data_IF_376031955833
#
_entry.id   IF_376031955833
#
_cell.length_a   1.000
_cell.length_b   1.000
_cell.length_c   1.000
_cell.angle_alpha   90.00
_cell.angle_beta   90.00
_cell.angle_gamma   90.00
#
_symmetry.space_group_name_H-M   'P 1'
#
loop_
_entity.id
_entity.type
_entity.pdbx_description
1 polymer ?
#
# COMPACT_ATOMS: atom_id res chain seq x y z
N UNK A 1 -10.80 5.08 21.59
CA UNK A 1 -11.47 6.44 21.52
C UNK A 1 -10.04 7.24 22.16
N UNK A 2 -9.13 6.77 21.79
CA UNK A 2 -8.01 7.65 23.01
C UNK A 2 -6.85 8.11 21.90
N UNK A 3 -6.85 7.86 20.36
CA UNK A 3 -6.57 8.20 19.31
C UNK A 3 -7.42 9.12 18.57
N UNK A 4 -6.86 10.61 18.08
CA UNK A 4 -7.74 11.35 17.29
C UNK A 4 -7.39 11.22 15.87
N UNK A 5 -5.96 11.20 15.73
CA UNK A 5 -5.23 10.84 14.42
C UNK A 5 -4.20 10.30 14.23
N UNK A 6 -4.05 9.50 13.24
CA UNK A 6 -2.41 9.05 13.13
C UNK A 6 -2.51 8.96 11.37
N UNK A 7 -0.48 8.51 11.15
CA UNK A 7 -0.09 8.32 10.22
C UNK A 7 -0.46 7.03 9.61
N UNK A 8 -0.98 6.78 8.79
CA UNK A 8 -1.68 5.48 8.08
C UNK A 8 -0.95 5.20 6.44
N UNK A 9 -1.55 3.91 5.68
CA UNK A 9 -1.84 3.61 4.15
C UNK A 9 -2.58 3.64 4.06
N UNK A 10 -2.75 3.65 2.85
CA UNK A 10 -4.61 4.68 2.06
C UNK A 10 -5.61 3.26 2.09
N UNK A 11 -4.88 1.83 3.10
CA UNK A 11 -5.84 0.95 3.45
C UNK A 11 -6.00 0.86 4.82
N UNK A 12 -5.58 1.96 5.12
CA UNK A 12 -6.25 1.65 6.91
C UNK A 12 -7.52 1.73 7.32
N UNK A 13 -8.28 2.49 6.07
CA UNK A 13 -9.59 2.16 6.73
C UNK A 13 -10.26 0.37 6.72
N UNK A 14 -9.31 -0.72 6.06
CA UNK A 14 -9.86 -1.92 6.16
C UNK A 14 -9.33 -2.34 7.74
N UNK A 15 -7.86 -1.78 7.98
CA UNK A 15 -7.21 -2.14 9.00
C UNK A 15 -6.32 -1.27 9.72
N UNK A 16 -6.31 -1.00 10.87
CA UNK A 16 -7.21 -0.87 11.97
C UNK A 16 -8.97 0.06 12.21
N UNK A 17 -9.51 0.85 10.90
CA UNK A 17 -10.47 1.49 11.22
C UNK A 17 -11.41 0.79 11.30
N UNK A 18 -11.69 -0.05 10.65
CA UNK A 18 -12.99 -1.09 10.34
C UNK A 18 -13.48 -1.33 11.75
N UNK A 19 -12.90 -2.09 12.62
CA UNK A 19 -13.18 -2.51 13.89
C UNK A 19 -13.27 -1.15 14.78
N UNK A 20 -13.26 0.06 14.85
CA UNK A 20 -12.90 1.18 15.40
C UNK A 20 -14.22 1.97 15.06
N UNK A 21 -14.68 2.09 13.58
CA UNK A 21 -16.05 2.43 12.90
C UNK A 21 -17.25 1.28 13.41
N UNK A 22 -16.92 0.11 13.36
CA UNK A 22 -18.07 -1.05 13.83
C UNK A 22 -18.05 -1.12 15.51
N UNK A 23 -17.04 -0.63 16.25
CA UNK A 23 -17.46 -0.30 17.67
C UNK A 23 -18.34 1.35 18.26
N UNK A 24 -17.97 1.91 17.34
CA UNK A 24 -18.80 3.42 17.67
C UNK A 24 -18.49 4.12 15.95
N UNK A 25 -19.78 3.94 15.82
CA UNK A 25 -20.27 4.07 14.45
C UNK A 25 -20.55 5.83 14.09
N UNK A 26 -20.61 6.92 15.24
CA UNK A 26 -20.35 7.64 15.46
C UNK A 26 -19.12 8.62 15.32
N UNK A 27 -17.88 7.64 15.05
CA UNK A 27 -16.67 8.17 14.82
C UNK A 27 -16.23 8.28 12.98
N UNK A 28 -16.14 9.85 12.69
CA UNK A 28 -15.54 10.11 11.50
C UNK A 28 -14.73 9.62 11.29
N UNK A 29 -13.81 9.02 10.76
CA UNK A 29 -12.37 9.01 10.26
C UNK A 29 -12.25 9.69 8.45
N UNK A 30 -11.54 10.59 8.63
CA UNK A 30 -11.60 11.11 7.35
C UNK A 30 -10.23 11.14 6.76
N UNK A 31 -9.11 10.83 5.56
CA UNK A 31 -8.22 10.68 5.26
C UNK A 31 -7.34 12.77 4.63
N UNK A 32 -6.10 12.56 5.08
CA UNK A 32 -5.77 14.07 4.47
C UNK A 32 -4.47 13.81 3.82
N UNK A 33 -3.97 14.58 3.40
CA UNK A 33 -3.03 14.82 2.51
C UNK A 33 -2.09 15.48 3.24
N UNK A 34 -0.68 14.80 4.18
CA UNK A 34 0.11 16.09 4.87
C UNK A 34 1.21 16.42 3.53
N UNK A 35 1.00 18.06 3.76
CA UNK A 35 1.98 18.50 2.90
C UNK A 35 3.08 18.55 3.64
N UNK A 36 4.27 18.22 2.80
CA UNK A 36 5.52 18.34 3.55
C UNK A 36 6.58 19.32 2.91
N UNK A 37 6.08 19.87 1.83
CA UNK A 37 7.18 21.10 1.19
C UNK A 37 6.47 22.21 1.38
N UNK A 38 7.13 23.29 1.51
CA UNK A 38 6.82 24.63 1.44
C UNK A 38 5.67 24.82 0.46
N UNK A 39 5.75 24.41 -0.34
CA UNK A 39 4.76 24.96 -2.01
C UNK A 39 3.27 23.90 -1.31
N UNK A 40 3.12 23.46 -0.13
CA UNK A 40 1.76 22.44 0.12
C UNK A 40 2.05 21.22 -0.91
N UNK A 41 3.08 20.64 -1.75
CA UNK A 41 3.03 19.39 -2.10
C UNK A 41 3.85 18.42 -0.82
N UNK A 42 3.64 17.23 -1.77
CA UNK A 42 3.82 15.70 -0.98
C UNK A 42 4.94 15.07 -1.90
N UNK A 43 5.86 14.96 -1.30
CA UNK A 43 6.76 14.01 -2.56
C UNK A 43 6.49 12.58 -1.26
N UNK A 44 6.46 11.61 -1.74
CA UNK A 44 6.98 9.80 -1.01
C UNK A 44 7.89 8.88 -2.10
N UNK A 45 8.26 8.00 -1.41
CA UNK A 45 8.94 7.41 -2.18
C UNK A 45 8.33 6.24 -1.97
N UNK A 46 8.43 5.23 -3.08
CA UNK A 46 7.74 4.13 -3.80
C UNK A 46 8.31 3.03 -2.74
N UNK A 47 7.85 2.13 -2.09
CA UNK A 47 7.95 0.69 -1.53
C UNK A 47 8.55 -0.02 -2.89
N UNK A 48 9.81 -0.99 -2.09
CA UNK A 48 10.58 -2.22 -3.38
C UNK A 48 9.20 -2.74 -3.87
N UNK A 49 9.69 -3.12 -5.11
CA UNK A 49 8.60 -3.60 -6.16
C UNK A 49 8.52 -5.08 -5.63
N UNK A 50 9.10 -6.01 -4.45
CA UNK A 50 8.96 -7.30 -4.54
C UNK A 50 9.21 -6.98 -2.65
N UNK A 51 8.31 -8.05 -2.01
CA UNK A 51 8.13 -8.22 -0.41
C UNK A 51 8.54 -9.54 -0.48
N UNK A 52 8.48 -10.46 -0.57
CA UNK A 52 9.00 -11.77 -0.69
C UNK A 52 9.67 -12.76 -2.23
N UNK A 53 9.86 -13.94 -1.74
CA UNK A 53 10.72 -14.67 -2.98
C UNK A 53 9.82 -15.91 -2.77
N UNK A 54 9.44 -16.76 -4.07
CA UNK A 54 9.13 -18.25 -4.22
C UNK A 54 10.62 -19.17 -4.76
N UNK A 55 10.76 -20.00 -3.54
CA UNK A 55 11.62 -20.71 -4.02
C UNK A 55 11.09 -22.19 -4.50
N UNK A 56 12.00 -23.01 -5.11
CA UNK A 56 11.57 -24.21 -5.72
C UNK A 56 12.72 -24.87 -5.58
N UNK A 57 12.52 -26.15 -4.63
CA UNK A 57 13.44 -27.14 -4.25
C UNK A 57 14.25 -27.30 -5.44
N UNK A 58 15.60 -27.50 -6.06
CA UNK A 58 16.37 -28.22 -6.41
C UNK A 58 15.90 -29.68 -6.73
N UNK A 59 16.03 -29.88 -8.51
CA UNK A 59 15.90 -31.06 -8.36
C UNK A 59 13.98 -31.17 -8.59
N UNK A 60 13.11 -30.69 -8.49
CA UNK A 60 11.79 -30.32 -8.29
C UNK A 60 11.92 -30.57 -10.29
N UNK A 61 10.62 -31.02 -10.76
CA UNK A 61 10.73 -31.90 -12.24
C UNK A 61 9.42 -30.62 -12.77
N UNK A 62 8.66 -30.04 -12.09
CA UNK A 62 8.05 -29.12 -12.50
C UNK A 62 8.09 -27.35 -12.41
N UNK A 63 9.18 -26.80 -12.49
CA UNK A 63 9.74 -25.62 -11.62
C UNK A 63 9.12 -24.49 -11.72
N UNK A 64 8.49 -24.73 -13.55
CA UNK A 64 7.12 -23.52 -14.09
C UNK A 64 6.49 -23.87 -13.29
N UNK A 65 5.80 -24.36 -12.51
CA UNK A 65 4.50 -24.23 -11.78
C UNK A 65 4.49 -22.87 -11.19
N UNK A 66 5.10 -22.40 -10.74
CA UNK A 66 5.19 -20.84 -9.72
C UNK A 66 4.76 -19.99 -11.08
N UNK A 67 5.29 -19.76 -12.67
CA UNK A 67 5.08 -18.70 -13.32
C UNK A 67 3.41 -19.10 -13.63
N UNK A 68 3.09 -20.60 -13.78
CA UNK A 68 1.61 -20.44 -13.97
C UNK A 68 0.53 -20.48 -12.70
N UNK A 69 1.04 -20.56 -11.71
CA UNK A 69 0.21 -19.99 -10.59
C UNK A 69 0.12 -18.78 -10.61
N UNK A 70 1.06 -18.18 -10.81
CA UNK A 70 1.43 -16.58 -10.98
C UNK A 70 0.37 -15.88 -12.42
N UNK A 71 0.26 -17.02 -13.26
CA UNK A 71 -0.35 -16.62 -14.94
C UNK A 71 -1.98 -16.93 -14.68
N UNK A 72 -2.52 -17.72 -13.79
CA UNK A 72 -4.07 -18.54 -13.45
C UNK A 72 -4.18 -17.01 -12.38
N UNK A 73 -3.26 -16.60 -11.22
CA UNK A 73 -3.88 -15.91 -10.48
C UNK A 73 -4.09 -14.46 -10.78
N UNK A 74 -3.42 -14.32 -11.90
CA UNK A 74 -3.01 -12.76 -12.71
C UNK A 74 -4.39 -12.31 -13.96
N UNK A 75 -3.95 -13.57 -14.52
CA UNK A 75 -4.55 -12.78 -16.25
C UNK A 75 -6.01 -13.68 -16.05
N UNK A 76 -6.08 -15.20 -15.82
CA UNK A 76 -7.37 -15.80 -15.65
C UNK A 76 -8.14 -15.77 -14.66
N UNK A 77 -8.06 -15.52 -13.27
CA UNK A 77 -8.98 -15.24 -12.53
C UNK A 77 -9.25 -13.54 -12.51
N UNK A 78 -8.45 -13.11 -12.52
CA UNK A 78 -8.74 -10.99 -13.31
C UNK A 78 -9.83 -11.01 -13.96
N UNK A 79 -9.44 -11.66 -15.19
CA UNK A 79 -9.70 -10.87 -16.94
C UNK A 79 -10.48 -11.78 -17.68
N UNK A 80 -10.19 -13.00 -17.50
CA UNK A 80 -10.69 -14.18 -18.57
C UNK A 80 -11.99 -14.98 -17.74
N UNK A 81 -11.85 -15.89 -16.87
CA UNK A 81 -13.46 -15.99 -16.20
C UNK A 81 -13.81 -15.85 -14.88
N UNK A 82 -14.13 -13.97 -15.57
CA UNK A 82 -14.96 -13.33 -14.80
C UNK A 82 -16.21 -13.67 -14.33
N UNK A 83 -16.82 -14.72 -14.94
CA UNK A 83 -18.17 -14.74 -15.01
C UNK A 83 -18.20 -16.34 -14.23
N UNK A 84 -17.04 -16.74 -13.89
CA UNK A 84 -16.97 -18.25 -12.44
C UNK A 84 -17.57 -17.87 -11.37
N UNK A 85 -18.73 -18.27 -10.68
CA UNK A 85 -19.28 -17.88 -9.68
C UNK A 85 -18.55 -18.01 -8.29
N UNK A 86 -17.78 -19.35 -8.73
CA UNK A 86 -16.75 -19.33 -7.59
C UNK A 86 -15.55 -18.46 -7.27
N UNK A 87 -14.92 -17.77 -8.09
CA UNK A 87 -14.29 -16.86 -7.69
C UNK A 87 -15.02 -15.61 -7.61
N UNK A 88 -15.86 -15.35 -8.16
CA UNK A 88 -16.62 -13.94 -7.47
C UNK A 88 -16.71 -14.44 -6.00
N UNK A 89 -17.11 -15.56 -5.47
CA UNK A 89 -17.62 -15.73 -3.98
C UNK A 89 -16.18 -15.31 -3.53
N UNK A 90 -15.11 -16.46 -3.56
CA UNK A 90 -13.97 -16.18 -3.55
C UNK A 90 -13.37 -14.46 -2.96
N UNK A 91 -13.71 -13.91 -4.46
CA UNK A 91 -13.36 -12.13 -4.25
C UNK A 91 -14.25 -11.30 -3.04
N UNK A 92 -15.61 -11.75 -2.91
CA UNK A 92 -16.42 -11.18 -1.85
C UNK A 92 -16.32 -11.41 -0.52
N UNK A 93 -15.17 -12.81 -0.38
CA UNK A 93 -14.69 -12.85 1.34
C UNK A 93 -13.61 -12.01 2.15
N UNK A 94 -13.39 -10.67 0.79
CA UNK A 94 -12.51 -10.08 1.34
C UNK A 94 -10.90 -10.81 2.20
N UNK A 95 -10.21 -11.99 1.33
CA UNK A 95 -9.72 -12.95 2.05
C UNK A 95 -8.00 -11.97 2.00
N UNK A 96 -7.46 -11.74 2.96
CA UNK A 96 -5.99 -11.09 3.23
C UNK A 96 -4.94 -11.93 2.28
N UNK A 97 -4.74 -10.94 1.72
CA UNK A 97 -3.44 -11.38 0.45
C UNK A 97 -2.69 -12.44 0.83
N UNK A 98 -2.42 -12.99 2.23
CA UNK A 98 -1.61 -14.01 2.58
C UNK A 98 -2.31 -14.98 2.83
N UNK A 99 -3.33 -15.23 2.60
CA UNK A 99 -4.35 -16.41 2.24
C UNK A 99 -4.38 -16.90 0.97
N UNK A 100 -4.27 -16.39 0.24
CA UNK A 100 -3.57 -16.42 -1.77
C UNK A 100 -2.99 -17.92 -1.41
N UNK A 101 -2.79 -18.48 -2.66
CA UNK A 101 -1.94 -19.77 -3.23
C UNK A 101 -0.56 -19.08 -3.17
N UNK A 102 0.34 -19.81 -2.32
CA UNK A 102 1.75 -19.37 -1.86
C UNK A 102 2.09 -18.13 -1.36
N UNK A 103 1.05 -17.26 -0.76
CA UNK A 103 0.83 -16.17 -0.41
C UNK A 103 1.28 -14.68 -1.79
N UNK A 104 0.94 -14.84 -3.28
CA UNK A 104 1.20 -14.35 -4.05
C UNK A 104 0.39 -13.02 -3.84
N UNK A 105 0.60 -11.98 -3.85
CA UNK A 105 0.20 -10.78 -4.63
C UNK A 105 0.56 -10.04 -5.69
N UNK A 106 -0.04 -10.18 -6.97
CA UNK A 106 1.02 -9.79 -8.16
C UNK A 106 -0.07 -9.00 -8.70
N UNK A 107 0.19 -7.67 -9.04
CA UNK A 107 -0.58 -6.14 -9.49
C UNK A 107 0.44 -5.37 -10.09
N UNK A 108 -0.10 -4.78 -11.26
CA UNK A 108 0.46 -3.39 -11.36
C UNK A 108 1.18 -2.47 -11.07
N UNK A 109 2.04 -1.78 -10.98
CA UNK A 109 2.80 -1.14 -10.02
C UNK A 109 1.40 0.70 -10.12
N UNK A 110 0.56 0.50 -10.39
CA UNK A 110 -0.21 1.61 -10.37
C UNK A 110 -1.70 1.01 -10.75
N UNK A 111 -1.63 -0.08 -9.86
CA UNK A 111 -3.06 -0.57 -9.27
C UNK A 111 -4.32 0.25 -8.91
N UNK A 112 -4.23 1.13 -7.76
CA UNK A 112 -4.48 1.44 -7.02
C UNK A 112 -5.12 2.74 -8.07
N UNK A 113 -4.67 3.43 -8.88
CA UNK A 113 -4.80 4.76 -9.64
C UNK A 113 -5.89 4.16 -10.86
N UNK A 114 -5.47 2.95 -11.24
CA UNK A 114 -6.34 2.23 -12.22
C UNK A 114 -7.78 1.76 -11.44
N UNK A 115 -7.94 1.01 -10.33
CA UNK A 115 -8.85 0.84 -9.93
C UNK A 115 -9.94 2.14 -9.74
N UNK A 116 -9.23 3.04 -8.83
CA UNK A 116 -10.04 4.24 -8.03
C UNK A 116 -10.76 5.11 -9.46
N UNK A 117 -9.74 4.98 -10.59
CA UNK A 117 -9.94 5.64 -12.14
C UNK A 117 -11.57 5.03 -12.32
N UNK A 118 -11.39 3.57 -12.94
CA UNK A 118 -12.42 2.82 -12.93
C UNK A 118 -13.65 2.98 -12.23
N UNK A 119 -13.54 2.83 -11.16
CA UNK A 119 -14.82 2.83 -10.32
C UNK A 119 -15.33 4.61 -10.34
N UNK A 120 -14.60 5.31 -10.37
CA UNK A 120 -15.30 7.04 -10.80
C UNK A 120 -16.40 6.99 -12.01
N UNK A 121 -15.17 6.46 -13.28
CA UNK A 121 -15.67 5.96 -14.15
C UNK A 121 -17.16 5.11 -14.18
N UNK A 122 -17.46 4.69 -13.68
CA UNK A 122 -18.67 4.10 -13.34
C UNK A 122 -19.78 4.72 -12.25
N UNK A 123 -19.21 5.52 -11.27
CA UNK A 123 -19.91 6.36 -10.43
C UNK A 123 -20.29 7.63 -11.30
N UNK A 124 -19.73 8.18 -12.06
CA UNK A 124 -19.52 9.16 -12.97
C UNK A 124 -20.61 8.59 -14.49
N UNK A 125 -21.05 7.66 -14.38
CA UNK A 125 -22.00 7.24 -15.61
C UNK A 125 -21.19 6.63 -16.69
N UNK A 126 -20.11 7.12 -17.27
CA UNK A 126 -18.76 6.78 -18.14
C UNK A 126 -19.12 4.92 -18.35
N UNK A 127 -18.68 4.54 -17.64
CA UNK A 127 -19.07 2.91 -17.77
C UNK A 127 -19.89 2.49 -17.19
N UNK A 128 -20.43 1.15 -17.53
CA UNK A 128 -21.45 0.02 -16.81
C UNK A 128 -20.37 -0.21 -16.25
N UNK A 129 -21.07 -1.00 -14.38
CA UNK A 129 -19.97 -2.26 -13.45
C UNK A 129 -20.00 -3.06 -14.30
N UNK A 130 -20.99 -3.86 -15.24
CA UNK A 130 -20.68 -4.86 -15.96
C UNK A 130 -19.24 -4.83 -16.24
N UNK A 131 -18.03 -4.04 -17.11
CA UNK A 131 -17.48 -3.74 -17.59
C UNK A 131 -15.96 -3.67 -16.69
N UNK A 132 -16.66 -3.55 -15.56
CA UNK A 132 -15.02 -3.97 -14.36
C UNK A 132 -14.92 -5.30 -14.31
N UNK A 133 -13.54 -6.15 -13.99
CA UNK A 133 -12.67 -6.73 -13.94
C UNK A 133 -13.64 -7.47 -12.17
N UNK A 134 -13.39 -8.53 -12.24
CA UNK A 134 -13.99 -8.99 -10.82
C UNK A 134 -13.12 -8.24 -9.66
N UNK A 135 -12.11 -7.58 -9.35
CA UNK A 135 -11.50 -7.18 -8.38
C UNK A 135 -12.69 -5.62 -8.26
N UNK A 136 -12.58 -5.14 -9.17
CA UNK A 136 -12.93 -3.61 -9.07
C UNK A 136 -14.66 -3.73 -9.04
N UNK A 137 -15.13 -4.56 -9.32
CA UNK A 137 -16.75 -5.20 -9.20
C UNK A 137 -16.63 -5.56 -7.95
N UNK A 138 -15.98 -6.23 -6.96
CA UNK A 138 -16.28 -6.42 -5.60
C UNK A 138 -16.29 -5.33 -4.77
N UNK A 139 -15.16 -4.40 -5.32
CA UNK A 139 -15.07 -3.17 -4.27
C UNK A 139 -16.46 -1.94 -4.74
N UNK A 140 -16.84 -1.91 -6.37
CA UNK A 140 -18.14 -1.40 -6.83
C UNK A 140 -19.07 -1.52 -5.64
N UNK A 141 -19.53 -3.20 -5.64
CA UNK A 141 -20.58 -3.49 -4.42
C UNK A 141 -20.63 -3.02 -3.54
N UNK A 142 -19.41 -2.97 -2.71
CA UNK A 142 -19.20 -2.51 -1.60
C UNK A 142 -19.51 -0.56 -1.16
N UNK A 143 -18.50 0.04 -2.28
CA UNK A 143 -18.85 1.26 -2.08
C UNK A 143 -19.95 1.82 -2.53
N UNK A 144 -21.20 1.35 -3.55
CA UNK A 144 -21.90 1.53 -3.85
C UNK A 144 -23.37 1.12 -3.02
N UNK A 145 -23.20 0.49 -2.01
CA UNK A 145 -24.00 -0.30 -0.85
C UNK A 145 -23.92 0.95 0.02
N UNK A 146 -22.49 1.48 0.03
CA UNK A 146 -22.29 2.49 0.88
C UNK A 146 -23.05 4.49 0.44
N UNK A 147 -22.61 4.32 -0.55
CA UNK A 147 -23.41 5.75 -1.02
C UNK A 147 -24.94 5.54 -0.87
N UNK A 148 -25.37 4.41 -1.40
CA UNK A 148 -27.00 4.61 -1.45
C UNK A 148 -27.64 4.66 0.36
N UNK A 149 -26.67 4.08 1.48
CA UNK A 149 -27.19 4.01 2.50
C UNK A 149 -25.64 5.11 3.35
N UNK A 150 -25.59 5.84 3.59
CA UNK A 150 -24.52 6.36 4.37
C UNK A 150 -24.28 6.23 5.42
N UNK A 151 -25.85 6.86 6.23
CA UNK A 151 -26.09 7.32 7.56
C UNK A 151 -26.70 5.35 8.41
N UNK A 152 -26.48 4.77 7.68
CA UNK A 152 -26.97 3.05 8.08
C UNK A 152 -25.86 2.00 7.17
N UNK A 153 -24.33 2.48 6.66
CA UNK A 153 -23.29 1.85 5.95
C UNK A 153 -22.84 0.32 7.27
N UNK A 154 -22.19 -0.55 6.59
CA UNK A 154 -21.74 -1.63 7.26
C UNK A 154 -20.44 -0.92 7.50
N UNK A 155 -19.65 -1.33 8.24
CA UNK A 155 -17.89 -0.85 8.76
C UNK A 155 -17.26 -1.28 7.46
N UNK A 156 -17.49 -1.84 6.74
CA UNK A 156 -17.31 -3.02 6.39
C UNK A 156 -17.40 -2.19 4.28
N UNK A 157 -18.56 -1.63 4.45
CA UNK A 157 -18.89 -0.76 3.14
C UNK A 157 -18.23 0.58 3.48
N UNK A 158 -18.29 0.89 4.56
CA UNK A 158 -17.45 2.40 4.86
C UNK A 158 -15.84 2.33 4.43
N UNK A 159 -15.24 0.97 5.01
CA UNK A 159 -14.07 0.95 4.84
C UNK A 159 -13.42 0.98 3.45
N UNK A 160 -14.50 0.21 2.98
CA UNK A 160 -14.01 -0.16 0.78
C UNK A 160 -14.43 1.12 0.20
N UNK A 161 -15.36 2.15 0.90
CA UNK A 161 -15.45 3.46 -0.03
C UNK A 161 -14.52 4.46 0.25
N UNK A 162 -13.83 4.95 1.98
CA UNK A 162 -13.32 5.62 2.03
C UNK A 162 -11.53 5.11 2.18
N UNK A 163 -11.44 4.02 1.58
CA UNK A 163 -10.00 3.14 1.14
C UNK A 163 -9.54 3.71 -0.30
N UNK A 164 -11.00 3.14 -0.91
CA UNK A 164 -10.83 2.86 -2.70
C UNK A 164 -11.01 4.39 -3.16
N UNK A 165 -11.94 5.32 -2.91
CA UNK A 165 -12.35 6.63 -3.32
C UNK A 165 -11.52 7.57 -2.23
N UNK A 166 -12.06 7.60 -1.46
CA UNK A 166 -11.70 8.89 -0.40
C UNK A 166 -10.32 9.02 -0.24
N UNK A 167 -9.41 7.80 0.11
CA UNK A 167 -7.93 7.83 0.30
C UNK A 167 -6.92 7.87 -1.00
N UNK A 168 -7.78 6.99 -1.73
CA UNK A 168 -6.88 7.08 -3.31
C UNK A 168 -7.17 8.10 -4.29
N UNK A 169 -8.52 9.04 -4.01
CA UNK A 169 -8.41 10.09 -4.36
C UNK A 169 -7.54 11.41 -4.04
N UNK A 170 -6.58 11.61 -2.97
CA UNK A 170 -5.79 11.81 -2.22
C UNK A 170 -4.46 11.26 -2.36
N UNK A 171 -4.07 10.29 -2.68
CA UNK A 171 -2.82 9.50 -4.03
C UNK A 171 -2.92 10.37 -5.64
N UNK A 172 -4.13 10.44 -5.88
CA UNK A 172 -4.19 10.78 -7.29
C UNK A 172 -4.08 12.47 -7.32
N UNK A 173 -3.67 13.11 -6.23
CA UNK A 173 -3.61 14.74 -6.13
C UNK A 173 -2.57 14.69 -7.26
N UNK A 174 -2.90 16.03 -7.48
CA UNK A 174 -1.90 16.69 -8.20
C UNK A 174 -0.79 17.11 -7.37
N UNK A 175 -0.97 17.74 -6.50
CA UNK A 175 0.04 18.23 -5.33
C UNK A 175 0.98 16.56 -4.71
N UNK A 176 0.70 15.30 -5.24
CA UNK A 176 1.82 14.21 -4.53
C UNK A 176 2.51 13.85 -6.06
N UNK A 177 3.89 13.82 -5.55
CA UNK A 177 5.12 13.35 -6.28
C UNK A 177 5.36 12.30 -5.89
N UNK A 178 5.32 11.38 -6.89
CA UNK A 178 5.63 10.14 -6.63
C UNK A 178 7.26 9.71 -7.20
N UNK A 179 8.07 9.65 -6.34
CA UNK A 179 9.91 9.82 -6.46
C UNK A 179 9.86 7.91 -6.38
N UNK A 180 10.20 7.55 -7.77
CA UNK A 180 10.68 6.02 -7.64
C UNK A 180 12.09 5.79 -6.93
N UNK A 181 12.45 5.01 -6.43
CA UNK A 181 13.88 4.04 -5.89
C UNK A 181 14.12 3.59 -7.56
N UNK A 182 15.61 4.11 -7.55
CA UNK A 182 16.57 3.61 -8.59
C UNK A 182 17.56 2.10 -8.34
N UNK A 183 17.69 1.71 -6.85
CA UNK A 183 18.16 0.68 -6.82
C UNK A 183 17.06 0.00 -5.62
N UNK A 184 17.38 -1.12 -6.26
CA UNK A 184 16.47 -2.22 -5.12
C UNK A 184 17.26 -3.69 -4.75
N UNK A 185 19.04 -3.48 -4.89
CA UNK A 185 19.88 -4.11 -4.73
C UNK A 185 20.26 -4.23 -2.62
N UNK A 186 21.16 -4.94 -2.17
CA UNK A 186 21.94 -4.33 -1.45
C UNK A 186 23.30 -4.36 -1.55
N UNK A 187 24.01 -3.57 -1.33
CA UNK A 187 25.87 -3.42 -1.36
C UNK A 187 25.99 -4.10 -0.64
N UNK A 188 27.82 -4.44 -0.34
CA UNK A 188 28.29 -5.23 0.70
C UNK A 188 28.39 -4.43 2.11
N UNK A 189 28.33 -3.39 2.12
CA UNK A 189 27.95 -2.61 3.48
C UNK A 189 26.42 -2.42 3.95
N UNK A 190 25.63 -2.29 3.24
CA UNK A 190 23.92 -2.41 3.33
C UNK A 190 23.96 -3.65 4.18
N UNK A 191 24.61 -5.24 3.58
CA UNK A 191 24.29 -6.16 4.81
C UNK A 191 24.97 -6.26 5.91
N UNK A 192 26.14 -5.39 5.97
CA UNK A 192 25.96 -6.12 7.41
C UNK A 192 26.44 -4.45 8.32
N UNK A 193 25.42 -3.56 7.83
CA UNK A 193 25.68 -2.25 8.70
C UNK A 193 24.50 -1.06 8.45
N UNK A 194 23.06 -1.92 7.31
CA UNK A 194 21.83 -1.46 7.44
C UNK A 194 21.13 -1.59 8.53
N UNK A 195 20.91 -1.84 9.40
CA UNK A 195 20.20 -2.12 10.36
C UNK A 195 20.59 -1.63 11.55
N UNK A 196 22.14 -1.32 11.71
CA UNK A 196 22.75 -0.16 12.86
C UNK A 196 21.73 1.22 12.47
N UNK A 197 21.51 1.39 11.13
CA UNK A 197 21.67 3.34 10.36
C UNK A 197 19.93 2.76 10.80
N UNK A 198 19.23 1.91 10.70
CA UNK A 198 17.64 1.90 10.89
C UNK A 198 17.08 1.72 12.26
N UNK A 199 18.32 1.62 12.96
CA UNK A 199 18.14 1.55 14.70
C UNK A 199 18.69 3.20 14.69
N UNK A 200 19.87 3.60 14.27
CA UNK A 200 19.86 4.89 14.71
C UNK A 200 18.89 6.26 14.40
N UNK A 201 18.35 5.53 13.22
CA UNK A 201 16.97 6.70 12.64
C UNK A 201 15.79 6.04 13.65
N UNK A 202 15.32 4.99 14.28
CA UNK A 202 13.88 4.88 14.78
C UNK A 202 14.24 5.57 15.86
N UNK A 203 15.44 5.15 16.65
CA UNK A 203 15.63 5.44 18.19
C UNK A 203 15.81 6.89 18.34
N UNK A 204 16.41 7.99 17.13
CA UNK A 204 16.26 9.71 17.39
C UNK A 204 14.92 9.98 17.01
N UNK A 205 14.34 9.45 16.43
CA UNK A 205 12.81 9.93 15.63
C UNK A 205 11.79 9.52 16.80
N UNK A 206 12.03 8.60 17.70
CA UNK A 206 10.83 8.06 19.01
C UNK A 206 11.31 8.98 19.97
N UNK A 207 12.95 9.50 20.18
CA UNK A 207 13.16 10.42 21.39
C UNK A 207 12.57 11.30 20.99
N UNK A 208 12.50 12.19 19.93
CA UNK A 208 12.21 13.56 19.33
C UNK A 208 10.68 13.79 19.11
N UNK A 209 9.78 12.45 18.54
CA UNK A 209 8.28 12.25 18.86
C UNK A 209 7.85 12.56 20.80
N UNK A 210 8.67 12.17 21.65
CA UNK A 210 8.25 11.73 22.69
C UNK A 210 8.60 12.87 23.59
N UNK A 211 9.64 13.63 23.05
CA UNK A 211 10.00 14.68 23.60
C UNK A 211 10.92 14.35 24.51
N UNK A 212 11.58 13.55 24.27
CA UNK A 212 13.13 13.33 24.99
C UNK A 212 14.15 13.67 24.42
N UNK A 213 14.32 14.02 23.28
CA UNK A 213 14.98 15.13 22.77
C UNK A 213 14.20 16.14 21.57
N UNK A 214 15.54 17.05 21.63
CA UNK A 214 15.08 18.24 20.68
C UNK A 214 14.90 17.96 19.09
N UNK A 215 14.26 19.09 18.80
CA UNK A 215 14.39 18.61 17.43
C UNK A 215 16.06 18.85 16.72
N UNK A 216 16.74 19.30 17.17
CA UNK A 216 18.26 19.81 16.70
C UNK A 216 18.67 18.27 16.81
N UNK A 217 18.37 17.64 17.49
CA UNK A 217 19.00 15.96 17.35
C UNK A 217 19.23 15.70 16.27
N UNK A 218 17.92 15.89 15.14
CA UNK A 218 17.91 15.48 13.60
C UNK A 218 19.05 16.02 13.38
N UNK A 219 19.96 16.93 13.17
CA UNK A 219 21.09 17.20 12.73
C UNK A 219 22.23 16.37 13.39
N UNK A 220 22.20 16.23 14.85
CA UNK A 220 22.88 15.25 15.39
C UNK A 220 23.15 13.63 14.52
N UNK A 221 22.21 13.31 14.34
CA UNK A 221 21.70 11.81 13.85
C UNK A 221 21.90 12.18 12.39
N UNK A 222 21.48 13.12 12.22
CA UNK A 222 21.88 13.39 9.85
C UNK A 222 23.94 12.76 9.73
N UNK A 223 24.49 13.83 10.96
CA UNK A 223 26.07 13.36 10.97
C UNK A 223 26.45 12.02 11.11
N UNK A 224 25.99 11.73 12.45
CA UNK A 224 26.36 10.29 12.65
C UNK A 224 25.59 9.07 11.77
N UNK A 225 24.52 9.22 10.62
CA UNK A 225 24.09 8.13 10.31
C UNK A 225 25.06 8.29 8.79
N UNK A 226 25.66 8.98 8.53
CA UNK A 226 26.90 9.23 7.67
C UNK A 226 27.84 8.93 7.53
N UNK A 227 28.54 9.24 9.11
CA UNK A 227 29.92 8.36 9.85
C UNK A 227 29.91 7.22 9.81
N UNK A 228 28.47 6.35 10.03
CA UNK A 228 28.60 5.16 10.49
C UNK A 228 28.20 4.19 9.77
N UNK A 229 28.63 4.63 8.34
CA UNK A 229 27.67 3.66 7.16
C UNK A 229 27.47 4.14 5.79
N UNK A 230 26.71 5.27 6.52
CA UNK A 230 25.90 5.79 5.26
C UNK A 230 26.55 6.35 3.89
N UNK A 231 27.88 7.22 4.34
CA UNK A 231 28.53 7.67 3.30
C UNK A 231 29.25 6.57 2.16
N UNK A 232 29.29 5.30 2.86
CA UNK A 232 30.10 4.27 2.14
C UNK A 232 28.61 3.90 1.01
N UNK A 233 27.45 3.43 1.96
CA UNK A 233 26.40 2.75 1.33
C UNK A 233 25.74 4.03 0.14
N UNK A 234 25.48 5.17 -0.02
CA UNK A 234 25.80 6.14 -0.60
C UNK A 234 26.87 5.92 -1.80
N UNK A 235 27.78 6.08 -1.77
CA UNK A 235 28.97 5.60 -2.46
C UNK A 235 28.95 4.48 -3.57
N UNK A 236 28.85 3.31 -2.80
CA UNK A 236 28.27 1.87 -3.23
C UNK A 236 26.60 1.89 -4.29
N UNK A 237 25.81 2.22 -3.82
CA UNK A 237 24.82 2.54 -4.85
C UNK A 237 24.70 3.56 -5.73
N UNK A 238 25.18 4.72 -5.51
CA UNK A 238 25.64 5.46 -7.14
C UNK A 238 26.52 4.82 -7.74
N UNK A 239 27.26 3.79 -7.70
CA UNK A 239 28.30 2.99 -8.24
C UNK A 239 27.37 2.37 -9.12
N UNK A 240 26.78 1.41 -8.57
CA UNK A 240 25.40 0.38 -9.30
C UNK A 240 24.47 1.11 -9.97
N UNK A 241 23.93 2.24 -9.79
CA UNK A 241 23.15 3.09 -10.81
C UNK A 241 23.90 3.80 -12.11
N UNK A 242 25.04 3.44 -12.34
CA UNK A 242 25.19 3.72 -13.44
C UNK A 242 25.47 2.80 -14.58
#
# INVERSE_FOLDING_TARGET
GQCGSFFGPWWAPNNPLMDAVAADPTAKWEPYLLATEENGSTSYHTQVPYGNFVVVKKGYEHPEIVCKIISVLFDYVRYEDKDNQAIKDYYKLNVDPTARPLAMNVDYNNALQICYGELNHVFSGIRQPDDLNLLEQSYYEACDSYLKNEDNASSEDWAAYTSRITACKILNDARTNKVESLYFGETETMVSDWWHLENLESDTYLKIVTGEADLDEFDSFVDNWYKTGGTTITKEVRRECR
#
